data_IF_473056930972
#
_entry.id   IF_473056930972
#
_cell.length_a   1.000
_cell.length_b   1.000
_cell.length_c   1.000
_cell.angle_alpha   90.00
_cell.angle_beta   90.00
_cell.angle_gamma   90.00
#
_symmetry.space_group_name_H-M   'P 1'
#
loop_
_entity.id
_entity.type
_entity.pdbx_description
1 polymer ?
#
# COMPACT_ATOMS: atom_id res chain seq x y z
N UNK A 1 -25.58 9.85 -4.63
CA UNK A 1 -25.35 9.51 -3.35
C UNK A 1 -25.97 8.02 -3.42
N UNK A 2 -25.53 7.15 -2.95
CA UNK A 2 -25.86 5.59 -3.24
C UNK A 2 -26.87 5.20 -2.45
N UNK A 3 -27.96 6.03 -1.89
CA UNK A 3 -28.68 5.92 -0.89
C UNK A 3 -28.87 5.40 0.31
N UNK A 4 -27.32 5.41 0.95
CA UNK A 4 -27.15 4.67 2.06
C UNK A 4 -27.02 5.94 3.37
N UNK A 5 -27.22 5.67 4.70
CA UNK A 5 -27.67 6.51 5.26
C UNK A 5 -26.99 6.57 6.32
N UNK A 6 -26.72 7.71 7.69
CA UNK A 6 -25.51 7.37 8.30
C UNK A 6 -24.10 6.91 8.55
N UNK A 7 -23.42 7.46 7.29
CA UNK A 7 -22.72 7.22 6.69
C UNK A 7 -21.03 7.68 7.84
N UNK A 8 -20.40 7.02 8.60
CA UNK A 8 -19.43 7.63 9.52
C UNK A 8 -18.10 6.77 8.83
N UNK A 9 -17.05 7.49 9.30
CA UNK A 9 -15.71 7.36 8.41
C UNK A 9 -14.42 7.42 9.66
N UNK A 10 -13.53 6.28 9.46
CA UNK A 10 -12.72 6.32 10.42
C UNK A 10 -11.69 6.30 9.43
N UNK A 11 -10.21 6.98 10.01
CA UNK A 11 -8.81 6.68 9.39
C UNK A 11 -8.21 5.86 10.29
N UNK A 12 -7.56 4.85 9.81
CA UNK A 12 -6.67 3.93 10.33
C UNK A 12 -5.40 3.53 9.90
N UNK A 13 -4.43 3.92 10.67
CA UNK A 13 -2.83 3.51 10.23
C UNK A 13 -2.63 1.67 10.54
N UNK A 14 -1.60 1.51 10.21
CA UNK A 14 -1.22 0.63 10.39
C UNK A 14 -0.09 0.10 9.65
N UNK A 15 1.20 0.18 10.66
CA UNK A 15 2.66 -0.20 10.34
C UNK A 15 3.00 -1.32 10.56
N UNK A 16 3.74 -1.78 9.62
CA UNK A 16 4.32 -3.20 9.59
C UNK A 16 5.52 -3.34 8.60
N UNK A 17 7.21 -4.38 9.18
CA UNK A 17 7.92 -4.65 8.60
C UNK A 17 7.92 -5.46 7.01
N UNK A 18 8.65 -4.72 6.52
CA UNK A 18 8.44 -5.52 5.09
C UNK A 18 10.30 -6.32 5.17
N UNK A 19 10.02 -7.17 5.02
CA UNK A 19 11.32 -8.47 4.74
C UNK A 19 11.89 -8.70 3.55
N UNK A 20 11.12 -8.43 2.49
CA UNK A 20 11.30 -8.85 0.79
C UNK A 20 10.67 -8.23 0.11
N UNK A 21 11.33 -8.10 -1.35
CA UNK A 21 11.04 -7.19 -2.44
C UNK A 21 10.13 -8.20 -3.11
N UNK A 22 9.41 -9.13 -2.69
CA UNK A 22 9.18 -10.52 -3.58
C UNK A 22 7.66 -9.79 -4.41
N UNK A 23 7.08 -8.94 -4.06
CA UNK A 23 5.89 -8.35 -4.44
C UNK A 23 5.93 -7.81 -5.55
N UNK A 24 6.85 -6.46 -5.53
CA UNK A 24 7.25 -5.18 -5.48
C UNK A 24 7.91 -5.43 -7.07
N UNK A 25 8.70 -6.88 -6.66
CA UNK A 25 9.60 -7.56 -7.59
C UNK A 25 8.64 -8.53 -9.15
N UNK A 26 7.57 -8.55 -8.70
CA UNK A 26 6.39 -9.27 -9.34
C UNK A 26 5.58 -8.23 -9.78
N UNK A 27 5.92 -7.14 -9.84
CA UNK A 27 4.84 -5.80 -9.94
C UNK A 27 3.50 -6.13 -9.57
N UNK A 28 3.17 -6.60 -7.78
CA UNK A 28 1.82 -7.19 -8.11
C UNK A 28 1.21 -5.60 -7.66
N UNK A 29 1.64 -4.35 -7.83
CA UNK A 29 1.20 -3.09 -7.36
C UNK A 29 0.97 -2.03 -8.59
N UNK A 30 -0.74 -2.07 -8.84
CA UNK A 30 -0.60 -1.33 -10.75
C UNK A 30 0.13 0.00 -10.31
N UNK A 31 0.48 0.29 -9.73
CA UNK A 31 1.26 1.64 -9.94
C UNK A 31 2.88 1.48 -10.20
N UNK A 32 3.38 0.37 -10.44
CA UNK A 32 4.94 -0.16 -10.24
C UNK A 32 4.52 -0.52 -11.96
N UNK A 33 3.80 -0.25 -12.60
CA UNK A 33 3.47 -0.71 -14.23
C UNK A 33 3.63 0.85 -14.78
N UNK A 34 3.39 1.91 -14.26
CA UNK A 34 3.50 3.32 -14.59
C UNK A 34 4.86 3.88 -14.63
N UNK A 35 5.95 3.51 -14.30
CA UNK A 35 7.28 3.64 -14.21
C UNK A 35 7.99 3.31 -15.47
N UNK A 36 8.80 3.66 -15.43
CA UNK A 36 10.00 2.96 -17.03
C UNK A 36 10.65 2.14 -16.32
N UNK A 37 11.09 1.00 -16.98
CA UNK A 37 11.81 -0.30 -16.40
C UNK A 37 13.46 0.66 -15.93
N UNK A 38 14.01 1.11 -15.67
CA UNK A 38 14.70 1.89 -15.44
C UNK A 38 14.60 2.21 -14.02
N UNK A 39 13.57 3.11 -14.06
CA UNK A 39 13.30 3.45 -12.34
C UNK A 39 12.87 2.35 -11.56
N UNK A 40 12.08 1.34 -12.34
CA UNK A 40 11.55 0.21 -11.15
C UNK A 40 12.96 -0.67 -10.52
N UNK A 41 14.15 -0.56 -11.63
CA UNK A 41 15.30 -1.39 -11.30
C UNK A 41 16.00 -1.05 -10.64
N UNK A 42 16.08 0.68 -10.69
CA UNK A 42 17.03 1.27 -9.62
C UNK A 42 16.39 1.72 -8.14
N UNK A 43 14.97 1.43 -8.62
CA UNK A 43 14.23 1.60 -7.23
C UNK A 43 14.26 0.33 -6.14
N UNK A 44 13.95 -0.90 -6.77
CA UNK A 44 14.15 -2.40 -6.62
C UNK A 44 15.64 -2.44 -6.35
N UNK A 45 16.62 -2.29 -6.83
CA UNK A 45 17.98 -2.56 -6.16
C UNK A 45 18.04 -1.36 -4.72
N UNK A 46 17.92 -0.25 -4.99
CA UNK A 46 17.88 0.78 -3.62
C UNK A 46 17.04 0.11 -2.59
N UNK A 47 15.98 0.04 -2.76
CA UNK A 47 15.12 -1.26 -1.68
C UNK A 47 15.90 -2.42 -1.31
N UNK A 48 16.54 -3.58 -1.93
CA UNK A 48 17.05 -4.84 -2.02
C UNK A 48 18.31 -4.34 -0.71
N UNK A 49 19.04 -3.48 -1.05
CA UNK A 49 20.40 -2.59 -0.14
C UNK A 49 19.63 -2.08 1.11
N UNK A 50 18.87 -1.60 1.61
CA UNK A 50 18.32 -1.13 2.45
C UNK A 50 17.91 -2.60 3.68
N UNK A 51 17.08 -3.12 2.80
CA UNK A 51 16.75 -4.36 3.36
C UNK A 51 17.81 -5.44 4.16
N UNK A 52 18.86 -5.54 3.09
CA UNK A 52 20.40 -5.79 4.29
C UNK A 52 20.84 -5.17 5.24
N UNK A 53 20.51 -3.99 5.54
CA UNK A 53 20.60 -3.31 7.10
C UNK A 53 19.48 -3.93 7.35
N UNK A 54 18.28 -3.80 7.69
CA UNK A 54 16.93 -3.96 8.09
C UNK A 54 15.85 -3.91 7.62
N UNK A 55 14.95 -4.58 8.57
CA UNK A 55 12.84 -4.45 7.76
C UNK A 55 12.78 -2.97 7.30
N UNK A 56 11.86 -2.71 6.50
CA UNK A 56 11.21 -1.38 6.10
C UNK A 56 10.10 -1.67 6.43
N UNK A 57 10.18 -0.22 7.76
CA UNK A 57 8.70 -0.19 7.87
C UNK A 57 7.46 0.20 7.04
N UNK A 58 6.68 0.02 6.74
CA UNK A 58 5.62 0.06 6.04
C UNK A 58 4.36 0.51 6.14
N UNK A 59 3.59 1.98 6.07
CA UNK A 59 2.24 2.36 6.50
C UNK A 59 1.53 2.16 5.81
N UNK A 60 0.69 1.72 6.29
CA UNK A 60 -0.68 1.30 5.23
C UNK A 60 -2.03 2.11 5.85
N UNK A 61 -2.23 2.43 5.05
CA UNK A 61 -3.45 3.97 5.47
C UNK A 61 -4.88 3.22 5.05
N UNK A 62 -5.69 3.49 5.57
CA UNK A 62 -7.38 2.84 5.60
C UNK A 62 -8.04 4.10 5.90
N UNK A 63 -9.33 3.97 5.10
CA UNK A 63 -10.50 4.35 5.01
C UNK A 63 -11.39 3.92 5.41
N UNK A 64 -11.50 3.71 6.39
CA UNK A 64 -13.02 2.66 6.69
C UNK A 64 -14.42 3.27 7.07
N UNK A 65 -15.16 2.99 6.21
CA UNK A 65 -16.69 3.55 5.94
C UNK A 65 -17.71 2.90 6.41
N UNK A 66 -18.59 3.17 6.73
CA UNK A 66 -19.89 2.41 7.50
C UNK A 66 -20.93 3.09 7.46
N UNK A 67 -21.79 2.57 6.59
CA UNK A 67 -23.18 3.30 6.75
C UNK A 67 -24.35 2.21 6.87
N UNK A 68 -25.45 2.74 6.57
CA UNK A 68 -26.81 1.75 6.37
C UNK A 68 -27.59 1.58 5.37
N UNK A 69 -28.42 0.56 5.28
CA UNK A 69 -29.36 0.56 4.36
C UNK A 69 -30.58 1.64 5.00
N UNK A 70 -31.32 2.07 4.19
CA UNK A 70 -32.34 2.66 4.73
C UNK A 70 -33.29 1.40 4.71
N UNK A 71 -34.32 1.69 5.61
CA UNK A 71 -35.62 0.67 5.67
C UNK A 71 -36.58 1.06 5.36
#
# INVERSE_FOLDING_TARGET
AAGLVHVTAQEVEYIYPLYDTAPIRARAYSCLHLISDEEFHAGLARMEEDLESEPIDVLSEYLLLWAQRPG
#
